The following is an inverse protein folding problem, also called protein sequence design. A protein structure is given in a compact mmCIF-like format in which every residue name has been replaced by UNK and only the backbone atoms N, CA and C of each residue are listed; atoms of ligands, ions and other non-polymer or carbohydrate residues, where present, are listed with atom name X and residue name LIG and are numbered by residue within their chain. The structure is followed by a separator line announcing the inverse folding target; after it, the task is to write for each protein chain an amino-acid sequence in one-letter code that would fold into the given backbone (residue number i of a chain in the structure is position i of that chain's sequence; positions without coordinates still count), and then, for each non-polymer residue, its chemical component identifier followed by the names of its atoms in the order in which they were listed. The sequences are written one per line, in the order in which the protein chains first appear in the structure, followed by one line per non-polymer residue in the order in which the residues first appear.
data_IF_565498306729
#
_entry.id   IF_565498306729
#
_cell.length_a   1.000
_cell.length_b   1.000
_cell.length_c   1.000
_cell.angle_alpha   90.00
_cell.angle_beta   90.00
_cell.angle_gamma   90.00
#
_symmetry.space_group_name_H-M   'P 1'
#
loop_
_entity.id
_entity.type
_entity.pdbx_description
1 polymer ?
#
# COMPACT_ATOMS: atom_id res chain seq x y z
N UNK A 1 8.54 -1.13 -8.65
CA UNK A 1 8.91 -2.00 -7.26
C UNK A 1 8.13 -3.46 -7.65
N UNK A 2 9.01 -4.43 -7.73
CA UNK A 2 9.17 -5.80 -8.14
C UNK A 2 9.59 -7.22 -6.76
N UNK A 3 8.69 -7.30 -6.12
CA UNK A 3 9.23 -8.10 -5.42
C UNK A 3 8.36 -10.12 -5.55
N UNK A 4 9.03 -10.44 -4.79
CA UNK A 4 8.70 -12.13 -4.91
C UNK A 4 9.26 -12.56 -3.38
N UNK A 5 8.79 -13.49 -2.71
CA UNK A 5 9.04 -14.42 -1.95
C UNK A 5 9.21 -13.64 -0.59
N UNK A 6 8.54 -12.67 -0.35
CA UNK A 6 8.98 -11.40 0.76
C UNK A 6 10.52 -10.79 0.65
N UNK A 7 11.39 -10.99 -0.78
CA UNK A 7 12.40 -10.53 -1.02
C UNK A 7 11.96 -9.09 -2.10
N UNK A 8 12.66 -7.92 -2.34
CA UNK A 8 12.70 -6.94 -3.29
C UNK A 8 13.93 -8.05 -4.39
N UNK A 9 13.15 -7.77 -5.93
CA UNK A 9 14.23 -8.25 -6.62
C UNK A 9 14.35 -7.19 -7.55
N UNK A 10 13.72 -5.90 -7.57
CA UNK A 10 14.40 -4.86 -8.21
C UNK A 10 13.41 -3.44 -7.72
N UNK A 11 14.13 -2.59 -7.35
CA UNK A 11 13.19 -1.16 -7.17
C UNK A 11 13.94 -0.02 -8.01
N UNK A 12 13.35 0.55 -8.93
CA UNK A 12 13.80 1.39 -10.30
C UNK A 12 12.73 1.76 -11.22
N UNK A 13 12.87 2.85 -11.81
CA UNK A 13 12.41 3.00 -12.71
C UNK A 13 12.52 1.63 -13.95
N UNK A 14 11.04 1.74 -14.30
CA UNK A 14 10.42 0.69 -15.51
C UNK A 14 11.12 0.46 -16.20
N UNK A 15 12.02 1.17 -16.73
CA UNK A 15 12.57 1.03 -18.07
C UNK A 15 13.78 0.02 -17.89
N UNK A 16 14.41 0.38 -16.65
CA UNK A 16 15.72 -0.35 -16.07
C UNK A 16 15.55 -1.45 -15.65
N UNK A 17 14.06 -1.77 -15.48
CA UNK A 17 13.94 -3.55 -15.07
C UNK A 17 14.28 -4.53 -16.08
N UNK A 18 13.92 -4.23 -17.23
CA UNK A 18 14.54 -4.67 -18.28
C UNK A 18 15.80 -4.94 -18.83
N UNK A 19 16.68 -3.81 -18.55
CA UNK A 19 18.38 -3.83 -18.22
C UNK A 19 18.77 -4.96 -17.47
N UNK A 20 18.20 -4.48 -16.08
CA UNK A 20 18.46 -5.23 -14.93
C UNK A 20 18.25 -6.84 -15.19
N UNK A 21 17.37 -7.20 -15.83
CA UNK A 21 17.30 -9.05 -15.85
C UNK A 21 17.48 -9.05 -16.97
N UNK A 22 17.75 -8.55 -18.11
CA UNK A 22 19.35 -8.46 -19.46
C UNK A 22 20.67 -8.49 -19.41
N UNK A 23 20.82 -7.92 -18.10
CA UNK A 23 22.18 -8.00 -17.22
C UNK A 23 22.59 -9.48 -16.01
N UNK A 24 21.28 -9.97 -15.90
CA UNK A 24 21.14 -11.27 -15.34
C UNK A 24 21.32 -12.29 -16.48
N UNK A 25 21.06 -12.01 -18.07
CA UNK A 25 20.98 -13.06 -18.93
C UNK A 25 19.47 -13.20 -19.55
N UNK A 26 18.69 -12.59 -19.02
CA UNK A 26 16.82 -12.84 -19.74
C UNK A 26 16.65 -11.73 -19.95
N UNK A 27 16.21 -12.15 -21.62
CA UNK A 27 15.77 -10.74 -21.86
C UNK A 27 14.11 -10.92 -22.46
N UNK A 28 13.27 -9.98 -22.14
CA UNK A 28 11.85 -9.98 -22.86
C UNK A 28 11.50 -10.34 -24.09
N UNK A 29 10.64 -11.01 -24.66
CA UNK A 29 10.71 -11.20 -26.27
C UNK A 29 10.02 -10.57 -26.38
N UNK A 30 9.70 -9.86 -27.97
CA UNK A 30 9.01 -8.49 -28.44
C UNK A 30 7.65 -8.72 -28.41
N UNK A 31 7.00 -9.75 -28.28
CA UNK A 31 5.51 -10.31 -28.52
C UNK A 31 5.17 -10.80 -26.91
N UNK A 32 5.88 -10.63 -26.33
CA UNK A 32 5.22 -10.74 -25.10
C UNK A 32 5.46 -9.63 -23.61
N UNK A 33 4.07 -9.65 -22.69
CA UNK A 33 4.01 -8.30 -22.29
C UNK A 33 5.23 -8.61 -21.54
N UNK A 34 5.98 -6.86 -20.68
CA UNK A 34 6.50 -6.91 -19.78
C UNK A 34 5.97 -7.52 -18.61
N UNK A 35 4.40 -7.21 -18.01
CA UNK A 35 4.35 -7.97 -16.93
C UNK A 35 4.56 -9.32 -16.98
N UNK A 36 4.05 -10.17 -18.06
CA UNK A 36 4.08 -11.49 -17.84
C UNK A 36 5.44 -12.11 -17.91
N UNK A 37 5.99 -11.03 -18.53
CA UNK A 37 7.71 -11.69 -18.54
C UNK A 37 8.49 -11.62 -17.09
N UNK A 38 8.17 -10.35 -16.50
CA UNK A 38 8.75 -9.94 -14.75
C UNK A 38 8.11 -10.99 -13.92
N UNK A 39 6.55 -11.45 -14.77
CA UNK A 39 5.79 -12.88 -13.13
C UNK A 39 6.86 -13.85 -13.77
N UNK A 40 7.11 -14.23 -15.30
CA UNK A 40 7.22 -15.66 -15.36
C UNK A 40 9.46 -15.56 -15.04
N UNK A 41 9.83 -15.06 -15.58
CA UNK A 41 10.83 -15.12 -15.02
C UNK A 41 11.97 -15.10 -14.01
N UNK A 42 10.51 -15.10 -13.08
CA UNK A 42 10.92 -15.50 -11.57
C UNK A 42 10.34 -16.76 -11.36
N UNK A 43 9.35 -17.19 -11.76
CA UNK A 43 8.84 -18.96 -11.94
C UNK A 43 9.83 -20.27 -12.40
N UNK A 44 10.19 -21.07 -11.68
CA UNK A 44 11.30 -21.84 -11.90
C UNK A 44 10.59 -22.84 -13.19
N UNK A 45 9.30 -22.83 -13.28
CA UNK A 45 9.06 -23.64 -14.83
C UNK A 45 9.11 -23.00 -15.45
N UNK A 46 9.23 -21.58 -16.10
CA UNK A 46 9.24 -20.62 -16.92
C UNK A 46 10.24 -19.73 -17.63
N UNK A 47 10.99 -19.93 -16.19
CA UNK A 47 12.82 -19.29 -16.41
C UNK A 47 13.42 -19.43 -17.30
N UNK A 48 13.28 -20.71 -17.56
CA UNK A 48 14.36 -20.91 -19.33
C UNK A 48 14.13 -20.47 -20.19
N UNK A 49 12.72 -20.27 -21.19
CA UNK A 49 12.70 -19.69 -22.13
C UNK A 49 12.92 -18.33 -22.58
N UNK A 50 13.24 -17.69 -21.58
CA UNK A 50 13.88 -16.35 -21.78
C UNK A 50 15.23 -16.29 -21.72
N UNK A 51 16.32 -17.18 -21.27
CA UNK A 51 17.61 -17.20 -21.66
C UNK A 51 17.94 -16.43 -23.14
N UNK A 52 19.35 -15.85 -23.22
CA UNK A 52 18.93 -15.67 -24.32
C UNK A 52 20.86 -15.54 -24.45
N UNK A 53 21.73 -15.47 -23.30
CA UNK A 53 22.98 -16.20 -23.48
C UNK A 53 23.41 -17.41 -23.98
N UNK A 54 23.87 -17.21 -25.63
CA UNK A 54 24.08 -18.50 -26.13
C UNK A 54 25.61 -18.85 -25.95
N UNK A 55 26.40 -18.25 -24.98
CA UNK A 55 27.66 -18.59 -24.46
C UNK A 55 27.74 -19.23 -23.30
N UNK A 56 26.70 -19.40 -22.50
CA UNK A 56 27.16 -20.02 -20.94
C UNK A 56 25.50 -21.28 -20.70
N UNK A 57 25.50 -22.04 -20.29
CA UNK A 57 24.43 -23.13 -20.32
C UNK A 57 23.29 -22.37 -19.41
N UNK A 58 22.33 -22.23 -19.63
CA UNK A 58 21.26 -21.88 -18.97
C UNK A 58 21.19 -22.91 -17.54
N UNK A 59 21.37 -21.91 -16.27
CA UNK A 59 21.15 -22.48 -14.97
C UNK A 59 20.13 -21.63 -14.20
N UNK A 60 19.18 -22.09 -13.21
CA UNK A 60 18.16 -21.95 -12.90
C UNK A 60 18.82 -20.50 -11.67
N UNK A 61 18.01 -19.09 -11.67
CA UNK A 61 18.29 -18.22 -10.72
C UNK A 61 17.22 -17.99 -9.89
N UNK A 62 17.07 -18.13 -8.76
CA UNK A 62 16.41 -18.03 -7.97
C UNK A 62 16.42 -16.37 -7.60
N UNK A 63 15.29 -16.11 -6.96
CA UNK A 63 14.33 -15.06 -6.15
C UNK A 63 15.70 -14.37 -5.40
N UNK A 64 16.22 -14.90 -4.23
CA UNK A 64 17.23 -15.11 -4.09
C UNK A 64 18.77 -14.68 -4.25
N UNK A 65 18.95 -15.14 -5.45
CA UNK A 65 19.92 -14.33 -6.35
C UNK A 65 19.70 -13.30 -7.02
N UNK A 66 18.34 -13.37 -7.79
CA UNK A 66 18.22 -11.68 -8.15
C UNK A 66 18.47 -10.62 -6.77
N UNK A 67 17.83 -11.22 -6.08
CA UNK A 67 17.91 -10.18 -5.03
C UNK A 67 19.42 -9.67 -4.45
N UNK A 68 20.20 -10.54 -4.06
CA UNK A 68 21.61 -10.49 -4.24
C UNK A 68 22.26 -9.47 -5.17
N UNK A 69 22.10 -9.78 -6.70
CA UNK A 69 22.20 -9.30 -7.75
C UNK A 69 21.78 -7.43 -7.70
N UNK A 70 20.78 -7.77 -7.29
CA UNK A 70 20.07 -6.04 -7.16
C UNK A 70 20.91 -5.71 -6.05
N UNK A 71 21.39 -5.63 -4.93
CA UNK A 71 21.71 -5.19 -4.02
C UNK A 71 23.42 -4.95 -4.33
N UNK A 72 23.93 -5.80 -5.12
CA UNK A 72 25.25 -5.69 -5.72
C UNK A 72 25.45 -4.53 -7.10
N UNK A 73 24.08 -4.24 -7.50
CA UNK A 73 23.56 -3.16 -8.73
C UNK A 73 24.61 -1.98 -7.89
N UNK A 74 25.01 -1.09 -8.94
CA UNK A 74 25.90 0.28 -8.43
C UNK A 74 24.60 0.75 -8.36
N UNK A 75 23.12 0.58 -9.07
CA UNK A 75 22.52 1.50 -8.96
C UNK A 75 21.78 1.05 -7.40
N UNK A 76 21.38 0.23 -6.90
CA UNK A 76 21.02 -0.16 -5.74
C UNK A 76 21.84 0.62 -4.94
N UNK A 77 23.35 0.45 -4.60
CA UNK A 77 24.30 1.36 -3.70
C UNK A 77 24.84 2.95 -3.86
N UNK A 78 24.25 3.36 -4.87
CA UNK A 78 23.34 4.95 -5.29
C UNK A 78 23.02 5.10 -4.38
N UNK A 79 21.44 4.41 -4.86
CA UNK A 79 19.88 4.53 -3.97
C UNK A 79 20.40 3.98 -2.47
N UNK A 80 20.89 3.59 -1.66
CA UNK A 80 21.40 3.19 -0.58
C UNK A 80 21.70 3.99 -0.21
N UNK A 81 22.77 4.84 -0.64
CA UNK A 81 23.76 6.27 -0.02
C UNK A 81 22.46 7.31 -0.04
N UNK A 82 21.65 7.53 -1.12
CA UNK A 82 20.91 8.65 -1.08
C UNK A 82 19.98 8.56 0.05
N UNK A 83 19.12 7.19 0.10
CA UNK A 83 18.79 6.81 1.63
C UNK A 83 18.96 7.55 2.65
N UNK A 84 20.26 6.82 2.88
CA UNK A 84 21.15 6.98 4.19
C UNK A 84 21.53 8.58 4.25
N UNK A 85 21.78 9.13 3.52
CA UNK A 85 21.61 10.16 3.47
C UNK A 85 20.72 11.45 3.95
N UNK A 86 19.53 10.74 3.01
CA UNK A 86 18.19 11.84 3.21
C UNK A 86 17.89 11.53 4.79
N UNK A 87 17.78 10.22 5.23
CA UNK A 87 17.41 9.55 6.78
C UNK A 87 17.94 10.44 7.48
N UNK A 88 19.40 10.96 7.57
CA UNK A 88 20.45 11.63 8.55
C UNK A 88 19.78 13.22 8.17
N UNK A 89 19.75 13.63 7.37
CA UNK A 89 18.85 14.93 7.03
C UNK A 89 17.53 15.01 7.31
N UNK A 90 16.72 13.98 7.74
CA UNK A 90 15.27 13.64 8.29
C UNK A 90 15.48 13.64 9.56
N UNK A 91 16.63 13.05 10.28
CA UNK A 91 16.97 13.13 11.70
C UNK A 91 17.42 14.61 12.39
N UNK A 92 17.72 15.25 11.18
CA UNK A 92 18.73 16.34 11.58
C UNK A 92 17.19 17.66 11.93
N UNK A 93 16.41 17.08 11.03
CA UNK A 93 15.38 18.19 10.84
C UNK A 93 14.07 17.23 11.18
N UNK A 94 13.68 17.50 12.22
CA UNK A 94 12.30 17.22 13.45
C UNK A 94 11.19 17.31 12.66
N UNK A 95 11.28 17.92 11.42
CA UNK A 95 9.93 18.33 11.49
C UNK A 95 9.12 17.70 9.42
N UNK A 96 9.85 16.37 9.37
CA UNK A 96 9.49 16.12 8.14
C UNK A 96 8.02 14.97 7.74
N UNK A 97 8.14 14.44 9.01
CA UNK A 97 6.78 13.74 8.95
C UNK A 97 6.15 14.48 10.19
N UNK A 98 4.35 14.88 9.60
CA UNK A 98 3.29 15.21 10.78
C UNK A 98 3.38 14.43 11.22
N UNK A 99 3.80 14.82 12.53
CA UNK A 99 3.51 13.91 14.30
C UNK A 99 2.05 14.33 14.24
N UNK A 100 1.59 14.82 14.03
CA UNK A 100 -0.19 14.93 14.08
C UNK A 100 -0.85 13.79 13.42
N UNK A 101 -1.05 13.02 14.58
CA UNK A 101 -2.20 11.64 14.34
C UNK A 101 -3.76 11.73 13.66
N UNK A 102 -4.17 12.94 12.96
CA UNK A 102 -4.85 13.47 12.90
C UNK A 102 -4.38 14.73 12.25
N UNK A 103 -4.64 14.69 10.74
CA UNK A 103 -4.31 16.24 9.53
C UNK A 103 -5.01 17.33 10.03
N UNK A 104 -6.28 17.14 10.96
CA UNK A 104 -7.09 17.62 11.49
C UNK A 104 -7.56 18.26 12.78
N UNK A 105 -7.88 18.85 13.08
CA UNK A 105 -8.13 19.43 14.86
C UNK A 105 -9.44 18.50 14.99
N UNK A 106 -8.89 18.18 16.31
CA UNK A 106 -10.36 17.14 17.08
C UNK A 106 -11.60 17.36 16.86
N UNK A 107 -11.72 18.89 16.66
CA UNK A 107 -13.47 19.61 16.83
C UNK A 107 -13.37 19.18 15.50
N UNK A 108 -12.80 19.70 14.60
CA UNK A 108 -12.86 19.65 12.73
C UNK A 108 -13.41 17.74 12.60
N UNK A 109 -12.65 16.78 13.15
CA UNK A 109 -13.05 15.73 13.16
C UNK A 109 -14.37 15.24 13.42
N UNK A 110 -15.24 15.83 15.22
CA UNK A 110 -16.04 15.80 15.62
C UNK A 110 -17.28 16.37 14.91
N UNK A 111 -16.90 17.32 14.57
CA UNK A 111 -18.01 18.28 13.46
C UNK A 111 -18.47 17.61 12.20
N UNK A 112 -17.22 16.83 11.66
CA UNK A 112 -17.22 16.47 10.53
C UNK A 112 -18.52 14.62 10.57
N UNK A 113 -17.85 14.38 11.86
CA UNK A 113 -18.34 13.13 12.13
C UNK A 113 -20.27 13.33 12.52
N UNK A 114 -19.91 14.46 12.99
CA UNK A 114 -21.65 14.99 13.44
C UNK A 114 -22.40 15.39 12.32
N UNK A 115 -21.68 15.93 11.36
CA UNK A 115 -22.74 16.50 9.86
C UNK A 115 -22.49 15.24 9.57
N UNK A 116 -22.04 13.98 9.29
CA UNK A 116 -22.10 12.59 8.46
C UNK A 116 -23.65 11.98 9.20
N UNK A 117 -23.89 12.45 10.51
CA UNK A 117 -24.67 11.47 10.97
C UNK A 117 -25.93 12.11 11.65
N UNK A 118 -26.04 13.34 10.95
CA UNK A 118 -27.58 14.75 11.17
C UNK A 118 -27.42 14.22 9.78
N UNK A 119 -26.58 14.38 8.61
CA UNK A 119 -26.97 13.81 7.49
C UNK A 119 -28.02 12.68 6.97
N UNK A 120 -27.81 11.21 7.82
CA UNK A 120 -28.32 9.96 7.95
C UNK A 120 -29.69 10.10 8.72
N UNK A 121 -29.30 10.91 9.71
CA UNK A 121 -30.40 10.91 10.33
C UNK A 121 -31.94 12.09 9.56
N UNK A 122 -31.40 13.07 8.82
CA UNK A 122 -32.13 13.60 7.94
C UNK A 122 -32.53 12.59 7.07
N UNK A 123 -31.97 12.08 6.24
CA UNK A 123 -32.19 11.02 5.08
C UNK A 123 -33.47 9.88 5.33
N UNK A 124 -33.11 9.27 6.89
CA UNK A 124 -33.64 8.48 7.44
C UNK A 124 -34.85 8.66 8.39
N UNK A 125 -35.48 10.07 8.11
CA UNK A 125 -36.12 10.93 9.39
C UNK A 125 -37.13 10.58 9.77
N UNK A 126 -38.14 9.77 9.43
CA UNK A 126 -39.25 8.71 9.89
C UNK A 126 -38.63 8.23 10.61
N UNK A 127 -38.01 7.27 10.78
CA UNK A 127 -37.73 6.60 12.14
C UNK A 127 -37.17 6.98 13.10
N UNK A 128 -36.45 8.33 12.87
CA UNK A 128 -35.70 8.90 13.94
C UNK A 128 -37.01 9.77 15.07
N UNK A 129 -38.09 10.49 13.78
CA UNK A 129 -38.84 11.58 14.92
C UNK A 129 -40.08 9.93 14.95
N UNK A 130 -40.46 9.05 14.62
CA UNK A 130 -40.98 7.68 15.43
C UNK A 130 -40.80 7.06 16.46
N UNK A 131 -39.36 6.88 16.45
CA UNK A 131 -38.67 6.62 17.93
C UNK A 131 -38.89 7.45 18.75
N UNK A 132 -38.57 8.98 18.32
CA UNK A 132 -38.55 9.95 19.59
C UNK A 132 -40.03 10.25 20.21
N UNK A 133 -41.02 10.19 19.48
CA UNK A 133 -42.23 10.21 20.05
C UNK A 133 -42.79 9.26 20.55
N UNK A 134 -41.82 7.58 20.32
CA UNK A 134 -42.14 6.59 21.21
C UNK A 134 -41.64 6.73 22.37
N UNK A 135 -40.83 7.14 22.43
CA UNK A 135 -39.83 7.04 23.99
C UNK A 135 -40.83 8.31 24.75
N UNK A 136 -40.70 9.55 24.54
CA UNK A 136 -41.59 10.97 25.15
C UNK A 136 -43.17 10.20 25.07
N UNK A 137 -43.71 9.14 24.62
CA UNK A 137 -45.07 8.89 25.20
C UNK A 137 -44.58 7.67 26.19
N UNK A 138 -43.57 6.82 26.40
CA UNK A 138 -43.37 6.12 27.54
C UNK A 138 -43.21 6.72 28.68
N UNK A 139 -41.92 7.89 28.53
CA UNK A 139 -41.78 8.67 29.63
C UNK A 139 -42.69 9.45 30.44
N UNK A 140 -43.82 9.49 29.94
CA UNK A 140 -44.96 10.50 30.11
C UNK A 140 -46.05 9.43 30.89
N UNK A 141 -46.22 8.35 30.21
CA UNK A 141 -46.86 7.50 30.82
C UNK A 141 -46.28 7.18 32.21
N UNK A 142 -44.78 6.70 32.45
CA UNK A 142 -44.49 6.23 33.33
C UNK A 142 -44.52 7.54 34.31
N UNK A 143 -44.34 8.63 34.12
CA UNK A 143 -44.33 9.79 35.16
C UNK A 143 -45.49 9.23 36.14
N UNK A 144 -46.75 9.26 35.04
CA UNK A 144 -47.79 9.64 35.38
C UNK A 144 -48.27 8.14 36.41
N UNK A 145 -47.87 7.57 36.27
CA UNK A 145 -47.83 6.11 36.67
C UNK A 145 -47.05 5.87 38.19
N UNK A 146 -45.86 6.69 38.14
CA UNK A 146 -45.76 7.39 39.21
C UNK A 146 -45.90 8.21 40.30
N UNK A 147 -46.67 9.61 39.51
CA UNK A 147 -47.18 10.25 40.32
C UNK A 147 -48.78 9.64 41.26
N UNK A 148 -49.55 8.62 40.69
CA UNK A 148 -50.82 8.33 41.12
C UNK A 148 -50.39 7.27 41.86
N UNK A 149 -49.76 7.04 43.50
CA UNK A 149 -49.81 5.86 44.13
C UNK A 149 -51.14 5.08 43.84
#
# INVERSE_FOLDING_TARGET
MLMAEGKIVFHGPRIQILEFFEGCGFRCPERKGVADFLQEVKSRNDQAQYWYRTEHAYTYVSVGTFSEKFKESPFWKNLEEEISEAFFKSKIHDDSISFNIYSISKWNLFNACMSREFLLMRMNSFIYIFKSVQVAFCTSVLLSSVTNP
#
